data_IF_924439637295
#
_entry.id   IF_924439637295
#
_cell.length_a   1.000
_cell.length_b   1.000
_cell.length_c   1.000
_cell.angle_alpha   90.00
_cell.angle_beta   90.00
_cell.angle_gamma   90.00
#
_symmetry.space_group_name_H-M   'P 1'
#
loop_
_entity.id
_entity.type
_entity.pdbx_description
1 polymer ?
#
# COMPACT_ATOMS: atom_id res chain seq x y z
N UNK A 1 -88.91 16.59 -28.92
CA UNK A 1 -89.04 17.65 -27.99
C UNK A 1 -88.85 17.30 -26.12
N UNK A 2 -87.99 17.55 -25.55
CA UNK A 2 -87.21 17.41 -24.48
C UNK A 2 -86.63 15.63 -24.69
N UNK A 3 -85.43 15.66 -23.92
CA UNK A 3 -84.72 16.13 -23.45
C UNK A 3 -83.57 15.32 -21.95
N UNK A 4 -83.23 14.48 -22.13
CA UNK A 4 -82.52 14.93 -20.61
C UNK A 4 -80.64 14.00 -20.65
N UNK A 5 -79.57 14.71 -21.00
CA UNK A 5 -78.32 14.35 -20.05
C UNK A 5 -78.26 13.15 -19.74
N UNK A 6 -77.55 12.34 -20.01
CA UNK A 6 -76.24 11.60 -19.14
C UNK A 6 -74.37 12.13 -19.26
N UNK A 7 -74.54 12.14 -17.77
CA UNK A 7 -72.81 12.74 -18.39
C UNK A 7 -71.75 11.87 -18.71
N UNK A 8 -70.75 12.66 -19.20
CA UNK A 8 -69.61 11.96 -19.85
C UNK A 8 -68.55 12.25 -18.50
N UNK A 9 -67.78 11.30 -17.59
CA UNK A 9 -66.45 11.74 -17.56
C UNK A 9 -65.44 11.00 -17.91
N UNK A 10 -64.54 11.64 -19.06
CA UNK A 10 -63.59 11.51 -19.41
C UNK A 10 -62.22 12.06 -18.03
N UNK A 11 -62.39 10.91 -17.83
CA UNK A 11 -61.21 10.63 -16.61
C UNK A 11 -59.53 11.04 -17.84
N UNK A 12 -58.92 12.20 -17.35
CA UNK A 12 -57.77 13.23 -17.54
C UNK A 12 -56.45 12.19 -17.02
N UNK A 13 -56.18 11.16 -17.31
CA UNK A 13 -54.60 10.53 -17.23
C UNK A 13 -53.21 11.31 -17.81
N UNK A 14 -53.08 12.31 -16.57
CA UNK A 14 -52.28 13.33 -16.91
C UNK A 14 -50.62 12.71 -17.18
N UNK A 15 -49.91 12.31 -17.74
CA UNK A 15 -48.56 12.00 -17.80
C UNK A 15 -47.88 12.98 -16.98
N UNK A 16 -47.53 12.14 -16.41
CA UNK A 16 -45.62 12.82 -14.97
C UNK A 16 -44.83 11.95 -15.77
N UNK A 17 -44.43 12.58 -16.22
CA UNK A 17 -42.73 11.73 -16.53
C UNK A 17 -41.65 11.62 -15.24
N UNK A 18 -42.08 10.83 -14.44
CA UNK A 18 -40.91 10.35 -13.55
C UNK A 18 -39.22 9.79 -14.47
N UNK A 19 -38.83 11.04 -14.39
CA UNK A 19 -37.74 10.89 -14.68
C UNK A 19 -36.74 10.20 -13.35
N UNK A 20 -37.01 8.97 -13.68
CA UNK A 20 -36.09 7.88 -12.96
C UNK A 20 -34.61 8.19 -13.34
N UNK A 21 -34.19 9.76 -12.84
CA UNK A 21 -32.73 9.05 -12.61
C UNK A 21 -32.14 7.68 -12.23
N UNK A 22 -31.67 6.76 -13.19
CA UNK A 22 -31.20 6.00 -12.67
C UNK A 22 -29.71 6.42 -12.59
N UNK A 23 -29.40 5.97 -11.40
CA UNK A 23 -28.34 6.74 -10.26
C UNK A 23 -27.31 5.73 -11.20
N UNK A 24 -26.58 6.16 -12.18
CA UNK A 24 -25.23 5.54 -12.92
C UNK A 24 -24.52 5.46 -11.58
N UNK A 25 -24.01 4.36 -11.16
CA UNK A 25 -23.30 3.74 -10.00
C UNK A 25 -22.43 4.37 -10.35
N UNK A 26 -22.01 5.64 -9.55
CA UNK A 26 -21.08 6.70 -9.22
C UNK A 26 -19.62 5.68 -9.25
N UNK A 27 -18.88 5.89 -10.35
CA UNK A 27 -17.78 5.20 -10.71
C UNK A 27 -17.24 5.12 -9.36
N UNK A 28 -16.79 4.02 -8.75
CA UNK A 28 -16.29 4.08 -7.24
C UNK A 28 -14.91 4.91 -7.21
N UNK A 29 -15.39 5.89 -6.43
CA UNK A 29 -14.38 7.06 -6.36
C UNK A 29 -13.13 6.38 -5.86
N UNK A 30 -11.94 7.09 -6.18
CA UNK A 30 -10.29 6.80 -5.23
C UNK A 30 -10.48 6.54 -3.88
N UNK A 31 -10.28 5.65 -2.72
CA UNK A 31 -10.51 5.92 -1.44
C UNK A 31 -8.81 7.03 -0.93
N UNK A 32 -9.25 7.86 0.21
CA UNK A 32 -8.24 8.99 0.11
C UNK A 32 -8.16 8.34 2.30
N UNK A 33 -7.37 7.84 2.24
CA UNK A 33 -7.03 8.17 4.00
C UNK A 33 -5.87 9.69 3.90
N UNK A 34 -6.54 10.31 4.88
CA UNK A 34 -5.71 11.54 5.57
C UNK A 34 -5.42 11.35 6.93
N UNK A 35 -3.86 11.70 7.08
CA UNK A 35 -3.14 11.14 8.06
C UNK A 35 -2.47 12.49 9.00
N UNK A 36 -2.91 13.15 9.74
CA UNK A 36 -2.07 14.41 10.16
C UNK A 36 -0.89 13.95 11.10
N UNK A 37 0.25 14.68 10.58
CA UNK A 37 1.51 14.45 11.24
C UNK A 37 1.40 15.39 12.40
N UNK A 38 1.29 15.36 13.72
CA UNK A 38 1.16 17.00 14.51
C UNK A 38 1.59 16.23 15.99
N UNK A 39 1.91 17.65 16.38
CA UNK A 39 2.24 17.64 17.97
C UNK A 39 1.25 16.97 19.43
N UNK A 40 1.61 16.24 20.69
CA UNK A 40 0.33 16.33 21.58
C UNK A 40 0.03 17.31 21.70
N UNK A 41 -1.63 17.86 21.69
CA UNK A 41 -2.31 19.38 22.01
C UNK A 41 -3.19 19.49 20.72
N UNK A 42 -1.57 19.32 19.80
CA UNK A 42 -2.25 20.75 18.40
C UNK A 42 -3.31 19.56 17.17
N UNK A 43 -3.85 20.50 16.63
CA UNK A 43 -5.87 20.20 15.93
C UNK A 43 -5.20 20.67 14.69
N UNK A 44 -6.13 20.20 13.66
CA UNK A 44 -6.46 20.48 12.50
C UNK A 44 -7.87 20.16 12.08
N UNK A 45 -8.96 21.23 11.63
CA UNK A 45 -9.95 21.38 11.47
C UNK A 45 -9.64 22.01 9.47
N UNK A 46 -10.53 21.01 8.57
CA UNK A 46 -10.16 21.17 7.31
C UNK A 46 -11.07 21.04 6.30
N UNK A 47 -11.85 21.52 5.35
CA UNK A 47 -12.57 20.77 4.04
C UNK A 47 -10.92 20.89 3.34
N UNK A 48 -11.77 19.58 2.74
CA UNK A 48 -10.89 18.80 1.05
C UNK A 48 -11.82 18.97 0.03
N UNK A 49 -11.68 19.90 -1.24
CA UNK A 49 -12.41 19.68 -1.99
C UNK A 49 -11.52 19.13 -2.92
N UNK A 50 -11.83 18.34 -4.41
CA UNK A 50 -11.68 17.88 -5.45
C UNK A 50 -12.20 19.12 -6.77
N UNK A 51 -11.51 19.48 -7.34
CA UNK A 51 -11.73 20.12 -8.61
C UNK A 51 -12.77 21.46 -7.91
N UNK A 52 -12.62 22.20 -6.31
CA UNK A 52 -13.59 23.06 -6.44
C UNK A 52 -15.09 22.43 -6.06
N UNK A 53 -15.37 21.29 -5.54
CA UNK A 53 -16.39 20.54 -4.98
C UNK A 53 -15.73 20.01 -3.45
N UNK A 54 -16.37 20.53 -2.57
CA UNK A 54 -16.08 19.82 -1.37
C UNK A 54 -16.61 18.55 -1.48
N UNK A 55 -15.37 17.50 -0.80
CA UNK A 55 -15.60 16.12 -0.88
C UNK A 55 -15.24 15.30 0.34
N UNK A 56 -15.15 16.29 1.61
CA UNK A 56 -14.53 15.52 2.69
C UNK A 56 -14.26 16.84 3.61
N UNK A 57 -14.26 16.57 4.67
CA UNK A 57 -13.65 17.22 6.50
C UNK A 57 -12.85 16.49 7.29
N UNK A 58 -11.54 17.33 7.59
CA UNK A 58 -11.08 16.63 8.37
C UNK A 58 -11.08 17.30 9.64
N UNK A 59 -11.54 16.68 11.04
CA UNK A 59 -11.50 17.31 12.14
C UNK A 59 -10.69 16.20 13.38
N UNK A 60 -9.40 16.92 13.57
CA UNK A 60 -8.28 16.13 14.13
C UNK A 60 -7.83 16.64 15.54
N UNK A 61 -7.82 16.31 16.66
CA UNK A 61 -6.63 16.58 17.90
C UNK A 61 -5.85 15.47 18.29
N UNK A 62 -4.47 15.70 18.05
CA UNK A 62 -3.88 14.76 18.33
C UNK A 62 -3.33 14.49 19.66
N UNK A 63 -3.76 13.17 20.18
CA UNK A 63 -3.28 13.11 21.99
C UNK A 63 -2.16 12.72 21.95
N UNK A 64 -0.91 12.06 21.05
CA UNK A 64 0.10 11.84 20.96
C UNK A 64 0.73 11.93 19.76
N UNK A 65 1.91 12.81 20.08
CA UNK A 65 2.96 13.47 18.78
C UNK A 65 3.03 12.23 17.88
N UNK A 66 3.22 12.49 16.52
CA UNK A 66 3.80 11.54 15.71
C UNK A 66 2.23 11.39 14.66
N UNK A 67 2.67 10.76 13.61
CA UNK A 67 1.69 10.07 12.65
C UNK A 67 0.44 8.92 13.69
N UNK A 68 -0.49 9.50 13.32
CA UNK A 68 -1.73 8.78 13.70
C UNK A 68 -1.86 6.93 12.60
N UNK A 69 -2.02 5.64 13.50
CA UNK A 69 -1.65 4.88 12.61
C UNK A 69 -3.34 3.93 11.95
N UNK A 70 -4.55 5.13 12.20
CA UNK A 70 -5.87 5.56 11.29
C UNK A 70 -5.39 6.71 10.81
N UNK A 71 -6.04 6.59 9.84
CA UNK A 71 -6.29 8.15 8.95
C UNK A 71 -7.71 8.70 9.97
N UNK A 72 -7.14 9.98 9.94
CA UNK A 72 -8.74 10.90 11.08
C UNK A 72 -9.81 11.15 10.11
N UNK A 73 -9.44 10.98 8.63
CA UNK A 73 -10.43 11.16 7.66
C UNK A 73 -10.34 10.43 6.89
N UNK A 74 -10.99 9.55 6.23
CA UNK A 74 -11.03 8.97 4.56
C UNK A 74 -12.42 9.49 4.12
N UNK A 75 -11.94 9.82 2.76
CA UNK A 75 -12.64 10.02 1.62
C UNK A 75 -12.84 9.57 0.23
N UNK A 76 -13.58 9.80 -0.55
CA UNK A 76 -13.85 9.03 -1.80
C UNK A 76 -13.32 10.40 -2.69
N UNK A 77 -12.59 9.89 -3.57
CA UNK A 77 -12.54 10.90 -4.26
C UNK A 77 -13.21 10.87 -5.66
N UNK A 78 -14.16 11.68 -6.65
CA UNK A 78 -14.08 11.65 -8.12
C UNK A 78 -13.31 10.76 -9.02
N UNK A 79 -13.68 9.79 -9.81
CA UNK A 79 -12.53 9.61 -10.84
C UNK A 79 -12.37 10.86 -12.07
N UNK A 80 -10.97 10.53 -12.03
CA UNK A 80 -10.37 11.88 -13.15
C UNK A 80 -10.15 13.12 -12.65
N UNK A 81 -9.90 12.73 -10.79
CA UNK A 81 -9.98 14.18 -10.44
C UNK A 81 -8.75 14.60 -10.54
N UNK A 82 -8.57 16.40 -10.86
CA UNK A 82 -7.64 17.12 -11.64
C UNK A 82 -6.54 17.78 -9.94
N UNK A 83 -7.63 18.59 -9.42
CA UNK A 83 -6.72 19.63 -8.19
C UNK A 83 -7.23 19.03 -7.11
N UNK A 84 -6.66 19.01 -6.41
CA UNK A 84 -7.14 18.68 -4.52
C UNK A 84 -6.86 19.94 -3.97
N UNK A 85 -8.17 20.38 -3.07
CA UNK A 85 -7.27 21.41 -2.49
C UNK A 85 -8.09 21.08 -0.79
N UNK A 86 -7.13 21.26 0.09
CA UNK A 86 -7.50 21.70 1.62
C UNK A 86 -7.36 23.55 2.24
N UNK A 87 -8.23 23.75 2.80
CA UNK A 87 -8.28 24.77 3.56
C UNK A 87 -9.19 24.71 4.78
N UNK A 88 -8.39 25.55 5.55
CA UNK A 88 -8.92 25.00 7.03
C UNK A 88 -8.27 26.16 8.45
N UNK A 89 -8.10 25.66 9.83
CA UNK A 89 -7.53 26.12 10.56
C UNK A 89 -6.35 24.97 10.94
N UNK A 90 -4.72 25.46 11.65
CA UNK A 90 -4.45 24.38 12.43
C UNK A 90 -3.69 25.03 13.21
N UNK A 91 -3.89 24.19 14.71
CA UNK A 91 -3.35 24.55 15.86
C UNK A 91 -1.87 24.31 15.97
N UNK A 92 -1.38 24.69 16.03
CA UNK A 92 0.62 24.09 15.91
C UNK A 92 1.00 25.35 17.39
N UNK A 93 1.48 24.21 18.25
CA UNK A 93 2.47 24.45 19.42
C UNK A 93 1.55 25.91 20.13
N UNK A 94 -0.45 26.15 20.32
CA UNK A 94 -1.03 27.03 20.63
C UNK A 94 -1.17 27.90 19.62
N UNK A 95 -0.65 27.86 18.59
CA UNK A 95 -0.95 28.58 17.75
C UNK A 95 -2.19 28.53 16.53
N UNK A 96 -3.03 29.37 16.53
CA UNK A 96 -3.91 28.89 15.27
C UNK A 96 -3.36 29.96 13.95
N UNK A 97 -3.82 29.23 12.94
CA UNK A 97 -3.41 29.74 11.61
C UNK A 97 -4.27 29.13 11.01
N UNK A 98 -4.70 29.75 9.87
CA UNK A 98 -5.71 29.76 8.80
C UNK A 98 -4.37 29.65 7.41
N UNK A 99 -5.23 28.65 6.74
CA UNK A 99 -4.55 27.65 5.40
C UNK A 99 -5.37 27.52 4.17
N UNK A 100 -4.90 27.90 3.35
CA UNK A 100 -5.43 27.06 1.57
C UNK A 100 -4.11 26.77 0.91
N UNK A 101 -4.52 25.72 0.72
CA UNK A 101 -3.38 25.40 -0.18
C UNK A 101 -3.95 24.18 -1.15
N UNK A 102 -3.49 24.00 -2.73
CA UNK A 102 -4.27 23.37 -4.04
C UNK A 102 -2.85 22.80 -4.31
N UNK A 103 -3.22 21.43 -4.71
CA UNK A 103 -2.68 20.49 -5.59
C UNK A 103 -3.25 20.14 -6.94
N UNK A 104 -2.19 20.50 -8.00
CA UNK A 104 -2.39 19.35 -9.12
C UNK A 104 -2.01 17.76 -8.73
N UNK A 105 -3.19 17.20 -9.07
CA UNK A 105 -3.16 15.79 -9.54
C UNK A 105 -2.64 15.16 -10.39
N UNK A 106 -1.71 13.93 -10.23
CA UNK A 106 -1.13 13.06 -10.88
C UNK A 106 -1.15 11.53 -10.63
N UNK A 107 -1.93 11.23 -11.66
CA UNK A 107 -2.57 9.44 -11.23
C UNK A 107 -1.64 8.67 -12.13
N UNK A 108 -1.54 7.98 -11.32
CA UNK A 108 -0.23 6.66 -12.07
C UNK A 108 -0.91 5.16 -12.14
N UNK A 109 -2.33 5.43 -12.33
CA UNK A 109 -3.25 4.62 -12.39
C UNK A 109 -2.65 3.46 -13.37
N UNK A 110 -2.23 4.51 -15.16
CA UNK A 110 -2.43 3.73 -15.84
C UNK A 110 -1.09 2.86 -15.91
N UNK A 111 0.29 3.22 -15.24
CA UNK A 111 1.34 2.45 -14.74
C UNK A 111 1.10 1.32 -14.19
N UNK A 112 0.21 1.69 -12.85
CA UNK A 112 0.46 0.33 -11.65
C UNK A 112 -0.87 -0.35 -12.01
N UNK A 113 -1.91 -0.46 -12.72
CA UNK A 113 -2.72 -1.10 -13.26
C UNK A 113 -2.52 -2.79 -13.62
N UNK A 114 -1.80 -2.69 -14.39
CA UNK A 114 -0.90 -4.39 -14.57
C UNK A 114 -0.91 -4.80 -13.25
N UNK A 115 -0.28 -4.18 -11.72
CA UNK A 115 -0.01 -5.11 -11.10
C UNK A 115 -1.53 -5.81 -10.71
N UNK A 116 -2.79 -5.43 -10.42
CA UNK A 116 -3.88 -5.11 -9.40
C UNK A 116 -5.35 -5.83 -11.12
N UNK A 117 -4.47 -6.47 -12.03
CA UNK A 117 -5.31 -7.57 -13.13
C UNK A 117 -5.65 -8.57 -12.83
N UNK A 118 -6.44 -8.91 -11.70
CA UNK A 118 -6.98 -10.36 -11.55
C UNK A 118 -6.76 -11.39 -12.59
N UNK A 119 -7.00 -11.01 -13.61
CA UNK A 119 -7.69 -11.52 -14.80
C UNK A 119 -6.35 -12.24 -15.40
N UNK A 120 -5.09 -11.82 -15.05
CA UNK A 120 -3.96 -11.85 -15.45
C UNK A 120 -3.13 -12.87 -14.49
N UNK A 121 -2.22 -13.44 -15.10
CA UNK A 121 -1.36 -14.47 -14.09
C UNK A 121 -0.06 -13.62 -13.86
N UNK A 122 0.23 -13.19 -13.20
CA UNK A 122 1.11 -12.78 -12.19
C UNK A 122 2.57 -12.18 -13.65
N UNK A 123 2.90 -13.66 -14.08
CA UNK A 123 4.07 -12.93 -15.47
C UNK A 123 3.69 -12.66 -16.38
N UNK A 124 2.57 -12.33 -17.05
CA UNK A 124 1.67 -11.26 -17.46
C UNK A 124 1.77 -9.66 -17.12
N UNK A 125 1.11 -9.42 -15.37
CA UNK A 125 1.04 -8.69 -15.38
C UNK A 125 2.27 -7.80 -15.11
N UNK A 126 3.46 -8.88 -14.53
CA UNK A 126 5.03 -7.89 -14.74
C UNK A 126 5.10 -7.30 -16.09
N UNK A 127 5.00 -8.33 -17.12
CA UNK A 127 5.57 -7.86 -18.39
C UNK A 127 4.73 -6.44 -18.97
N UNK A 128 3.50 -6.69 -18.53
CA UNK A 128 2.51 -5.28 -18.51
C UNK A 128 3.14 -4.24 -17.79
N UNK A 129 3.15 -4.49 -16.99
CA UNK A 129 3.79 -3.26 -16.13
C UNK A 129 4.87 -3.06 -16.82
N UNK A 130 6.46 -3.66 -17.40
CA UNK A 130 7.16 -2.99 -18.07
C UNK A 130 6.90 -2.39 -19.37
N UNK A 131 5.86 -2.54 -19.70
CA UNK A 131 5.08 -2.08 -21.22
C UNK A 131 4.52 -0.54 -20.63
N UNK A 132 3.83 -0.43 -19.28
CA UNK A 132 3.54 0.63 -19.26
C UNK A 132 4.32 2.21 -18.04
N UNK A 133 5.49 1.33 -17.43
CA UNK A 133 6.37 2.18 -17.44
C UNK A 133 6.94 3.61 -18.40
N UNK A 134 7.55 4.46 -18.83
CA UNK A 134 8.15 5.45 -19.37
C UNK A 134 9.73 5.03 -19.02
N UNK A 135 10.28 4.74 -19.77
CA UNK A 135 11.99 5.02 -20.18
C UNK A 135 12.46 5.81 -20.77
N UNK A 136 12.94 6.72 -20.39
CA UNK A 136 13.45 7.96 -20.68
C UNK A 136 14.80 7.49 -22.08
N UNK A 137 15.08 7.90 -22.93
CA UNK A 137 16.44 7.40 -23.86
C UNK A 137 17.22 7.16 -22.92
N UNK A 138 18.22 6.67 -22.84
CA UNK A 138 19.66 6.56 -22.55
C UNK A 138 19.59 6.44 -20.65
N UNK A 139 18.41 5.85 -20.73
CA UNK A 139 18.11 5.51 -18.89
C UNK A 139 18.17 3.71 -19.04
N UNK A 140 18.87 3.22 -17.65
CA UNK A 140 18.47 2.07 -17.60
C UNK A 140 17.11 1.60 -17.18
N UNK A 141 16.27 0.63 -17.58
CA UNK A 141 15.34 0.06 -17.73
C UNK A 141 15.27 -0.13 -16.17
N UNK A 142 14.48 0.58 -15.35
CA UNK A 142 14.11 0.33 -13.54
C UNK A 142 14.03 -1.18 -13.78
N UNK A 143 13.30 -2.00 -14.20
CA UNK A 143 13.07 -3.40 -13.95
C UNK A 143 13.13 -4.12 -15.40
N UNK A 144 14.26 -4.82 -15.01
CA UNK A 144 14.54 -5.95 -16.49
C UNK A 144 14.11 -7.73 -16.08
N UNK A 145 13.42 -7.79 -16.94
CA UNK A 145 13.14 -9.40 -17.48
C UNK A 145 14.14 -10.18 -18.24
N UNK A 146 14.27 -11.27 -17.58
CA UNK A 146 14.64 -12.38 -18.22
C UNK A 146 13.97 -14.10 -17.98
N UNK A 147 13.73 -14.38 -19.19
CA UNK A 147 13.09 -16.36 -18.84
C UNK A 147 13.72 -16.65 -17.44
N UNK A 148 13.02 -17.14 -16.59
CA UNK A 148 13.30 -17.75 -15.40
C UNK A 148 14.29 -19.22 -15.67
N UNK A 149 15.54 -19.30 -15.06
CA UNK A 149 15.94 -20.93 -15.02
C UNK A 149 14.85 -22.45 -14.38
N UNK A 150 14.40 -22.92 -14.97
CA UNK A 150 13.70 -23.73 -14.70
C UNK A 150 14.27 -24.38 -13.06
N UNK A 151 13.28 -24.32 -12.17
CA UNK A 151 13.17 -24.84 -11.16
C UNK A 151 12.30 -26.40 -11.24
N UNK A 152 13.03 -27.61 -10.95
CA UNK A 152 12.79 -28.59 -10.87
C UNK A 152 11.74 -28.96 -9.34
N UNK A 153 10.37 -29.61 -9.99
CA UNK A 153 10.04 -29.89 -8.81
C UNK A 153 10.47 -30.21 -7.63
N UNK A 154 11.22 -31.09 -6.97
CA UNK A 154 12.40 -31.51 -6.15
C UNK A 154 12.56 -30.19 -5.26
N UNK A 155 12.99 -29.04 -6.34
CA UNK A 155 13.38 -27.59 -5.29
C UNK A 155 12.03 -27.03 -4.83
N UNK A 156 10.68 -27.52 -5.58
CA UNK A 156 9.84 -26.68 -4.66
C UNK A 156 9.46 -27.85 -3.72
N UNK A 157 9.18 -28.99 -3.76
CA UNK A 157 8.85 -29.93 -2.76
C UNK A 157 10.11 -30.03 -1.46
N UNK A 158 11.53 -28.98 -1.69
CA UNK A 158 11.93 -29.19 -0.43
C UNK A 158 11.88 -27.80 -0.16
N UNK A 159 11.70 -26.98 -0.90
CA UNK A 159 10.95 -25.58 -0.05
C UNK A 159 9.85 -26.17 1.09
N UNK A 160 9.32 -26.48 0.22
CA UNK A 160 7.43 -26.54 0.95
C UNK A 160 8.35 -28.24 2.17
N UNK A 161 8.85 -28.38 2.02
CA UNK A 161 9.21 -29.44 3.06
C UNK A 161 9.63 -28.61 4.49
N UNK A 162 11.15 -27.92 4.16
CA UNK A 162 11.35 -27.52 5.18
C UNK A 162 10.47 -25.77 5.09
N UNK A 163 10.36 -25.15 4.97
CA UNK A 163 8.64 -24.27 5.68
C UNK A 163 8.11 -25.53 6.32
N UNK A 164 6.94 -25.99 6.26
CA UNK A 164 6.10 -26.80 6.84
C UNK A 164 5.07 -26.59 5.79
N UNK A 165 5.13 -25.78 4.88
CA UNK A 165 4.00 -25.06 3.87
C UNK A 165 4.45 -25.00 2.85
N UNK A 166 3.01 -25.62 1.63
CA UNK A 166 3.59 -24.77 0.36
C UNK A 166 3.70 -23.04 0.05
N UNK A 167 4.58 -23.05 -0.54
CA UNK A 167 5.06 -21.70 -1.53
C UNK A 167 3.96 -21.11 -1.97
N UNK A 168 3.26 -19.93 -2.13
CA UNK A 168 2.10 -19.46 -2.51
C UNK A 168 2.47 -19.57 -3.68
N UNK A 169 0.91 -19.73 -4.41
CA UNK A 169 0.58 -20.28 -6.01
C UNK A 169 1.08 -19.22 -7.11
N UNK A 170 1.06 -17.86 -6.15
CA UNK A 170 0.99 -16.26 -7.19
C UNK A 170 2.79 -16.16 -7.38
N UNK A 171 3.46 -16.41 -6.05
CA UNK A 171 4.87 -16.56 -6.20
C UNK A 171 5.36 -17.55 -6.84
N UNK A 172 5.36 -18.81 -7.03
CA UNK A 172 5.81 -19.95 -7.31
C UNK A 172 5.25 -19.46 -9.58
N UNK A 173 4.59 -19.11 -9.63
CA UNK A 173 4.59 -18.96 -10.45
C UNK A 173 5.06 -17.69 -11.89
N UNK A 174 5.52 -17.22 -10.41
CA UNK A 174 6.21 -15.56 -11.06
C UNK A 174 7.83 -16.18 -11.17
N UNK A 175 8.36 -17.10 -10.22
CA UNK A 175 9.69 -17.20 -10.17
C UNK A 175 9.40 -18.50 -11.65
N UNK A 176 9.01 -19.30 -11.47
CA UNK A 176 9.14 -20.48 -12.67
C UNK A 176 9.16 -19.56 -14.12
N UNK A 177 8.24 -18.43 -14.12
CA UNK A 177 8.52 -17.80 -15.70
C UNK A 177 9.69 -16.36 -15.47
N UNK A 178 9.85 -16.06 -14.96
CA UNK A 178 10.88 -15.08 -14.80
C UNK A 178 12.24 -14.60 -13.90
N UNK A 179 13.04 -14.31 -14.24
CA UNK A 179 14.20 -13.19 -14.10
C UNK A 179 13.88 -12.31 -13.69
N UNK A 180 13.61 -11.68 -12.77
CA UNK A 180 13.19 -10.11 -12.33
C UNK A 180 14.19 -9.45 -11.49
N UNK A 181 14.86 -8.86 -12.00
CA UNK A 181 15.41 -7.35 -11.45
C UNK A 181 15.44 -5.91 -11.47
N UNK A 182 15.69 -5.14 -10.61
CA UNK A 182 15.27 -3.62 -10.21
C UNK A 182 17.23 -3.10 -9.92
N UNK A 183 17.34 -3.06 -10.45
CA UNK A 183 19.21 -2.88 -10.14
C UNK A 183 19.84 -3.58 -9.79
N UNK A 184 19.94 -3.62 -8.44
CA UNK A 184 20.76 -4.46 -7.90
C UNK A 184 19.92 -5.55 -6.54
N UNK A 185 18.47 -5.21 -6.90
CA UNK A 185 16.80 -5.93 -6.03
C UNK A 185 17.04 -6.98 -6.79
N UNK A 186 16.74 -7.78 -6.09
CA UNK A 186 16.44 -9.10 -6.93
C UNK A 186 15.35 -9.80 -6.63
N UNK A 187 14.21 -10.66 -7.34
CA UNK A 187 13.53 -11.85 -6.54
C UNK A 187 14.45 -13.14 -7.03
N UNK A 188 14.58 -13.64 -5.30
CA UNK A 188 15.25 -15.12 -5.38
C UNK A 188 15.19 -15.81 -5.81
N UNK A 189 16.06 -16.81 -6.71
CA UNK A 189 15.63 -18.32 -7.35
C UNK A 189 15.81 -19.08 -6.59
N UNK A 190 14.29 -19.63 -7.27
CA UNK A 190 14.43 -21.05 -6.55
C UNK A 190 15.24 -22.11 -5.62
N UNK A 191 16.43 -22.44 -6.35
CA UNK A 191 17.49 -23.01 -5.90
C UNK A 191 18.30 -22.48 -4.63
N UNK A 192 17.80 -21.09 -4.71
CA UNK A 192 19.18 -20.17 -4.27
C UNK A 192 18.07 -20.00 -3.00
N UNK A 193 17.18 -19.58 -2.88
CA UNK A 193 15.92 -19.52 -1.31
C UNK A 193 16.45 -20.09 -0.25
N UNK A 194 16.44 -19.23 1.00
CA UNK A 194 16.93 -19.43 2.25
C UNK A 194 16.06 -19.19 2.93
N UNK A 195 16.02 -19.13 3.98
CA UNK A 195 15.36 -18.61 5.22
C UNK A 195 15.85 -17.63 5.23
N UNK A 196 14.89 -16.25 6.08
CA UNK A 196 15.42 -15.03 6.17
C UNK A 196 16.71 -14.92 7.27
N UNK A 197 17.15 -15.83 8.06
CA UNK A 197 18.64 -16.10 9.05
C UNK A 197 19.19 -16.27 7.94
N UNK A 198 19.25 -17.32 7.04
CA UNK A 198 20.32 -17.60 5.98
C UNK A 198 20.65 -16.70 5.34
N UNK A 199 19.74 -15.76 4.80
CA UNK A 199 19.74 -14.30 4.03
C UNK A 199 21.08 -13.86 4.98
N UNK A 200 20.09 -13.51 6.37
CA UNK A 200 21.47 -12.75 7.26
C UNK A 200 23.08 -13.11 7.37
N UNK A 201 23.00 -14.26 7.17
CA UNK A 201 24.34 -14.63 8.03
C UNK A 201 25.06 -14.93 6.40
N UNK A 202 24.22 -15.34 5.39
CA UNK A 202 25.11 -15.30 3.42
C UNK A 202 25.34 -13.86 3.20
N UNK A 203 24.09 -13.59 2.66
CA UNK A 203 24.44 -12.14 1.92
C UNK A 203 24.74 -10.82 2.87
N UNK A 204 24.04 -10.73 4.00
CA UNK A 204 23.82 -9.70 4.70
C UNK A 204 25.56 -9.58 5.90
N UNK A 205 25.77 -10.64 5.79
CA UNK A 205 27.52 -10.82 6.59
C UNK A 205 27.37 -11.03 7.65
N UNK A 206 25.86 -11.07 8.44
CA UNK A 206 26.11 -11.41 10.58
C UNK A 206 26.97 -12.75 10.68
N UNK A 207 27.87 -12.54 11.48
CA UNK A 207 28.47 -13.73 11.85
C UNK A 207 27.29 -15.09 12.66
N UNK A 208 27.98 -15.70 12.70
CA UNK A 208 27.07 -16.98 13.30
C UNK A 208 27.11 -16.88 14.84
N UNK A 209 28.52 -16.52 15.31
CA UNK A 209 28.38 -16.21 16.73
C UNK A 209 29.23 -14.87 17.00
N UNK A 210 29.09 -14.87 18.15
CA UNK A 210 29.33 -13.23 18.68
C UNK A 210 28.64 -12.03 18.98
N UNK A 211 28.75 -10.89 19.23
CA UNK A 211 27.44 -9.94 19.69
C UNK A 211 26.45 -9.44 18.91
N UNK A 212 27.42 -9.74 17.39
CA UNK A 212 26.66 -8.85 16.26
C UNK A 212 26.10 -10.14 15.57
N UNK A 213 25.64 -11.30 16.17
CA UNK A 213 24.76 -12.55 15.71
C UNK A 213 23.52 -12.11 15.94
N UNK A 214 22.63 -12.66 15.01
CA UNK A 214 21.15 -12.26 15.05
C UNK A 214 20.42 -13.18 16.09
N UNK A 215 20.99 -14.13 16.48
CA UNK A 215 20.98 -14.57 18.36
C UNK A 215 20.68 -13.87 19.53
N UNK A 216 21.70 -12.70 19.41
CA UNK A 216 22.26 -11.87 20.44
C UNK A 216 21.74 -10.67 20.55
N UNK A 217 21.11 -10.14 19.33
CA UNK A 217 20.74 -8.49 19.03
C UNK A 217 19.03 -8.98 18.89
N UNK A 218 18.35 -10.12 18.22
CA UNK A 218 17.17 -10.11 17.63
C UNK A 218 16.21 -10.78 19.11
N UNK A 219 15.33 -10.70 19.40
CA UNK A 219 14.00 -10.61 20.33
C UNK A 219 13.95 -12.25 20.01
N UNK A 220 13.58 -12.98 20.93
CA UNK A 220 13.35 -14.50 20.95
C UNK A 220 13.01 -14.96 19.54
N UNK A 221 11.48 -13.93 19.62
CA UNK A 221 9.90 -14.12 18.61
C UNK A 221 9.96 -13.76 17.32
N UNK A 222 11.18 -12.58 17.19
CA UNK A 222 11.87 -12.20 15.82
C UNK A 222 12.95 -13.22 15.36
N UNK A 223 13.68 -13.63 15.92
CA UNK A 223 14.52 -14.50 15.81
C UNK A 223 13.98 -15.94 14.90
N UNK A 224 13.19 -16.57 15.70
CA UNK A 224 11.80 -17.53 15.44
C UNK A 224 11.53 -17.42 13.83
N UNK A 225 10.60 -15.96 13.86
CA UNK A 225 10.16 -15.88 12.66
C UNK A 225 11.99 -15.59 11.32
N UNK A 226 12.53 -15.04 11.59
CA UNK A 226 13.37 -15.03 10.66
C UNK A 226 13.92 -16.20 9.81
N UNK A 227 14.63 -17.44 11.15
CA UNK A 227 14.33 -18.77 10.93
C UNK A 227 13.30 -19.90 10.50
N UNK A 228 12.37 -19.46 10.07
CA UNK A 228 10.82 -20.08 9.64
C UNK A 228 10.88 -19.11 8.37
N UNK A 229 10.82 -17.77 7.89
CA UNK A 229 10.28 -17.38 6.86
C UNK A 229 10.67 -17.21 5.66
N UNK A 230 10.54 -17.19 4.32
CA UNK A 230 11.28 -17.50 3.16
C UNK A 230 11.14 -15.92 2.83
N UNK A 231 12.69 -15.64 2.36
CA UNK A 231 13.63 -14.76 2.14
C UNK A 231 12.95 -14.77 -0.05
N UNK A 232 12.12 -13.68 -0.50
CA UNK A 232 11.45 -13.94 -2.05
C UNK A 232 11.92 -12.77 -2.36
N UNK A 233 12.01 -11.69 -2.13
CA UNK A 233 12.98 -10.42 -2.71
C UNK A 233 14.46 -9.74 -2.16
N UNK A 234 15.49 -9.65 -2.39
CA UNK A 234 16.35 -8.95 -1.78
C UNK A 234 16.83 -7.68 -2.33
N UNK A 235 17.16 -6.65 -1.83
CA UNK A 235 17.07 -5.39 -1.66
C UNK A 235 18.60 -4.71 -1.35
N UNK A 236 19.06 -4.20 -2.23
CA UNK A 236 20.58 -3.54 -2.53
C UNK A 236 20.17 -1.97 -2.48
N UNK A 237 20.93 -1.22 -1.67
CA UNK A 237 20.99 0.56 -1.88
C UNK A 237 21.93 0.89 -0.16
N UNK A 238 20.79 1.84 0.70
CA UNK A 238 21.58 2.44 1.92
C UNK A 238 21.79 1.62 3.06
N UNK A 239 21.36 0.41 2.45
CA UNK A 239 21.76 -1.18 3.22
C UNK A 239 20.79 -2.37 2.52
N UNK A 240 21.00 -3.59 3.44
CA UNK A 240 20.57 -4.52 2.78
C UNK A 240 18.85 -4.85 3.67
N UNK A 241 17.80 -5.58 2.67
CA UNK A 241 16.76 -6.06 3.04
C UNK A 241 16.27 -6.68 2.42
N UNK A 242 14.93 -7.11 2.71
CA UNK A 242 14.05 -8.43 1.64
C UNK A 242 12.85 -8.43 2.22
N UNK A 243 12.05 -8.50 1.38
CA UNK A 243 10.06 -8.97 0.99
C UNK A 243 10.73 -10.67 1.82
N UNK A 244 10.05 -10.76 3.31
CA UNK A 244 10.11 -11.89 3.71
C UNK A 244 8.69 -12.71 3.85
N UNK A 245 8.23 -13.69 3.82
CA UNK A 245 7.19 -14.50 3.82
C UNK A 245 7.07 -15.51 5.00
N UNK A 246 6.31 -15.60 6.08
CA UNK A 246 6.10 -16.73 7.24
C UNK A 246 4.92 -17.44 7.22
N UNK A 247 4.79 -18.40 6.83
CA UNK A 247 3.57 -19.54 6.75
C UNK A 247 3.17 -19.38 7.86
N UNK A 248 3.61 -19.08 9.08
CA UNK A 248 2.93 -19.28 10.42
C UNK A 248 2.15 -17.71 10.57
N UNK A 249 1.90 -17.10 10.30
CA UNK A 249 1.42 -15.92 10.27
C UNK A 249 1.58 -14.67 11.27
N UNK A 250 0.57 -14.47 11.95
CA UNK A 250 0.94 -13.47 13.04
C UNK A 250 1.27 -14.03 14.59
N UNK A 251 1.85 -13.65 15.38
CA UNK A 251 2.03 -14.30 16.39
C UNK A 251 1.03 -13.75 17.39
N UNK A 252 0.91 -14.62 18.85
CA UNK A 252 0.03 -13.72 19.87
C UNK A 252 1.12 -12.28 20.56
N UNK A 253 2.58 -12.57 20.31
CA UNK A 253 3.10 -11.04 20.21
C UNK A 253 2.95 -10.10 19.47
N UNK A 254 2.41 -10.16 18.17
CA UNK A 254 2.14 -9.22 17.10
C UNK A 254 0.33 -8.93 17.41
N UNK A 255 -0.30 -9.90 17.82
CA UNK A 255 -1.71 -9.38 18.30
C UNK A 255 -1.80 -8.44 19.70
N UNK A 256 -0.61 -8.70 20.60
CA UNK A 256 -0.99 -7.73 21.74
C UNK A 256 -0.17 -6.26 21.69
N UNK A 257 0.32 -6.50 20.41
CA UNK A 257 1.60 -5.29 20.04
C UNK A 257 0.28 -4.08 18.87
N UNK A 258 -0.65 -5.11 18.24
CA UNK A 258 -1.21 -4.34 17.15
C UNK A 258 -2.69 -3.79 17.84
N UNK A 259 -3.14 -4.20 19.41
CA UNK A 259 -3.83 -3.35 20.25
C UNK A 259 -5.50 -3.87 19.02
N UNK A 260 -5.45 -4.80 18.75
CA UNK A 260 -7.00 -5.34 18.48
C UNK A 260 -7.10 -6.55 18.83
N UNK A 261 -8.19 -7.42 18.77
CA UNK A 261 -8.59 -8.80 17.91
C UNK A 261 -8.64 -8.24 16.65
N UNK A 262 -7.77 -9.00 15.95
CA UNK A 262 -7.81 -8.54 14.51
C UNK A 262 -8.89 -9.92 14.03
N UNK A 263 -9.23 -9.83 13.04
CA UNK A 263 -10.21 -11.01 12.33
C UNK A 263 -9.40 -11.80 12.18
N UNK A 264 -9.89 -13.36 12.37
CA UNK A 264 -9.07 -15.01 12.37
C UNK A 264 -8.47 -14.22 10.63
N UNK A 265 -7.10 -14.89 10.62
CA UNK A 265 -6.37 -14.98 9.53
C UNK A 265 -7.54 -15.88 8.55
N UNK A 266 -7.88 -14.82 7.34
CA UNK A 266 -8.58 -15.48 6.50
C UNK A 266 -7.46 -16.04 5.47
N UNK A 267 -7.45 -17.25 5.56
CA UNK A 267 -6.76 -18.36 4.63
C UNK A 267 -5.55 -18.50 5.15
N UNK A 268 -4.96 -19.52 5.02
CA UNK A 268 -3.53 -20.35 4.81
C UNK A 268 -2.37 -19.34 4.40
N UNK A 269 -2.72 -18.39 4.02
CA UNK A 269 -1.33 -17.39 3.35
C UNK A 269 -0.24 -16.81 3.88
N UNK A 270 -0.40 -16.99 5.39
CA UNK A 270 0.88 -16.32 5.90
C UNK A 270 0.87 -14.97 6.11
N UNK A 271 2.37 -14.33 6.98
CA UNK A 271 2.20 -13.05 6.99
C UNK A 271 3.54 -12.45 6.10
N UNK A 272 3.33 -11.47 4.92
CA UNK A 272 4.46 -10.53 4.29
C UNK A 272 4.75 -9.74 5.29
N UNK A 273 6.02 -9.60 5.22
CA UNK A 273 7.18 -8.27 5.81
C UNK A 273 8.55 -7.56 5.65
N UNK A 274 8.45 -6.47 5.30
CA UNK A 274 9.79 -6.00 4.79
C UNK A 274 10.50 -6.14 6.01
N UNK A 275 11.83 -6.67 6.04
CA UNK A 275 13.33 -6.66 6.77
C UNK A 275 14.11 -5.54 6.38
N UNK A 276 14.48 -4.53 6.49
CA UNK A 276 15.84 -4.18 6.58
C UNK A 276 17.09 -3.97 7.77
N UNK A 277 18.20 -4.15 6.86
CA UNK A 277 19.50 -4.40 8.05
C UNK A 277 19.16 -3.25 9.16
N UNK A 278 19.21 -2.34 9.29
CA UNK A 278 18.78 -0.74 9.79
C UNK A 278 17.69 -0.67 11.16
N UNK A 279 16.86 -1.61 11.02
CA UNK A 279 15.77 -2.26 11.84
C UNK A 279 15.52 -3.58 11.44
N UNK A 280 15.97 -4.39 11.58
CA UNK A 280 16.18 -6.08 11.75
C UNK A 280 15.61 -5.99 12.87
N UNK A 281 15.54 -5.80 14.16
CA UNK A 281 14.78 -6.01 15.58
C UNK A 281 13.33 -5.93 15.57
N UNK A 282 12.54 -4.99 13.74
CA UNK A 282 11.68 -4.48 14.05
C UNK A 282 11.08 -4.56 12.49
N UNK A 283 10.85 -5.90 12.36
CA UNK A 283 10.11 -6.17 10.87
C UNK A 283 8.97 -5.43 10.34
N UNK A 284 8.63 -5.09 9.78
CA UNK A 284 7.68 -4.25 8.95
C UNK A 284 6.53 -4.73 8.06
N UNK A 285 5.39 -5.75 9.04
CA UNK A 285 3.91 -6.10 8.73
C UNK A 285 3.52 -5.77 7.78
N UNK A 286 3.40 -6.29 6.61
CA UNK A 286 2.44 -5.91 5.64
C UNK A 286 0.84 -6.35 5.88
N UNK A 287 -0.09 -5.65 6.28
CA UNK A 287 -1.23 -5.05 7.15
C UNK A 287 -2.04 -4.56 6.21
N UNK A 288 -3.28 -4.77 6.24
CA UNK A 288 -3.95 -4.22 5.51
C UNK A 288 -4.56 -2.95 6.93
N UNK A 289 -5.26 -2.01 6.30
CA UNK A 289 -6.43 -1.00 7.19
C UNK A 289 -6.89 -1.28 8.33
N UNK A 290 -7.32 -2.66 8.44
CA UNK A 290 -8.06 -3.72 9.75
C UNK A 290 -7.00 -4.52 10.32
N UNK A 291 -5.72 -4.26 10.19
CA UNK A 291 -4.57 -5.14 10.81
C UNK A 291 -4.91 -6.69 10.49
N UNK A 292 -5.16 -6.95 9.10
CA UNK A 292 -5.60 -8.49 8.80
C UNK A 292 -4.36 -8.30 7.43
N UNK A 293 -3.04 -9.77 7.66
CA UNK A 293 -2.11 -10.13 7.17
C UNK A 293 -2.47 -9.60 5.47
N UNK A 294 -1.75 -9.02 4.24
CA UNK A 294 -2.23 -8.44 2.98
C UNK A 294 -1.81 -10.18 2.40
N UNK A 295 -2.41 -10.20 1.06
CA UNK A 295 -2.61 -11.44 0.16
C UNK A 295 -1.19 -11.58 -0.05
N UNK A 296 -1.03 -12.87 -0.98
CA UNK A 296 0.69 -12.97 -1.37
C UNK A 296 0.36 -12.02 -3.34
N UNK A 297 -0.52 -11.32 -3.55
CA UNK A 297 -0.88 -10.71 -4.32
C UNK A 297 -0.49 -9.15 -3.91
N UNK A 298 -1.11 -8.64 -3.27
CA UNK A 298 -0.29 -7.36 -2.70
C UNK A 298 0.53 -7.10 -2.24
N UNK A 299 1.23 -8.50 -1.49
CA UNK A 299 2.54 -7.98 -0.91
C UNK A 299 3.53 -8.20 -2.14
N UNK A 300 3.34 -9.29 -3.37
CA UNK A 300 4.13 -8.75 -4.38
C UNK A 300 3.79 -7.74 -5.58
N UNK A 301 2.94 -7.12 -5.50
CA UNK A 301 3.11 -5.39 -5.91
C UNK A 301 3.58 -4.60 -5.18
N UNK A 302 3.87 -4.49 -3.67
CA UNK A 302 4.36 -3.63 -2.90
C UNK A 302 5.63 -3.93 -3.32
N UNK A 303 6.60 -4.86 -4.10
CA UNK A 303 7.58 -4.85 -4.38
C UNK A 303 8.25 -4.14 -5.57
N UNK A 304 7.30 -4.04 -6.52
CA UNK A 304 7.40 -2.92 -8.01
C UNK A 304 6.83 -1.73 -7.52
N UNK A 305 5.91 -1.57 -6.65
CA UNK A 305 5.22 0.04 -6.18
C UNK A 305 6.47 0.60 -5.55
N UNK A 306 7.12 -0.13 -4.60
CA UNK A 306 8.64 0.32 -4.14
C UNK A 306 9.95 0.36 -4.74
N UNK A 307 9.67 -0.27 -6.06
CA UNK A 307 11.52 -0.52 -6.28
C UNK A 307 11.18 0.13 -8.28
N UNK A 308 10.29 -0.38 -8.89
CA UNK A 308 9.91 -0.24 -10.25
C UNK A 308 8.97 1.28 -10.38
N UNK A 309 8.20 1.50 -9.47
CA UNK A 309 7.13 2.92 -9.64
C UNK A 309 7.65 3.97 -9.15
N UNK A 310 8.96 4.06 -8.11
CA UNK A 310 9.63 4.66 -6.92
C UNK A 310 9.35 5.81 -7.63
N UNK A 311 10.30 6.27 -8.27
CA UNK A 311 10.77 7.59 -9.20
C UNK A 311 8.97 8.42 -9.60
N UNK A 312 7.96 7.18 -10.03
CA UNK A 312 6.85 7.92 -10.57
C UNK A 312 6.20 8.23 -9.42
N UNK A 313 6.37 7.36 -8.15
CA UNK A 313 6.03 8.47 -7.22
C UNK A 313 6.42 9.45 -6.39
N UNK A 314 7.55 9.63 -6.65
CA UNK A 314 7.71 11.75 -6.63
C UNK A 314 6.94 12.61 -7.04
N UNK A 315 6.58 13.50 -6.59
CA UNK A 315 6.18 14.49 -6.83
C UNK A 315 6.91 15.47 -7.93
N UNK A 316 6.84 16.07 -8.73
CA UNK A 316 7.99 16.45 -9.76
C UNK A 316 7.68 18.19 -9.55
N UNK A 317 6.77 18.40 -8.58
CA UNK A 317 7.03 19.95 -8.22
C UNK A 317 6.47 20.01 -6.55
N UNK A 318 6.43 20.73 -6.19
CA UNK A 318 5.83 21.95 -4.77
C UNK A 318 4.56 21.28 -4.47
N UNK A 319 3.34 21.62 -5.77
CA UNK A 319 2.00 22.09 -5.41
C UNK A 319 1.68 20.38 -6.23
N UNK A 320 2.34 19.66 -6.62
CA UNK A 320 1.65 18.56 -7.15
C UNK A 320 1.68 17.21 -6.29
N UNK A 321 0.37 16.29 -6.09
CA UNK A 321 0.20 15.57 -5.71
C UNK A 321 0.10 14.04 -6.31
N UNK A 322 0.86 13.10 -5.78
CA UNK A 322 1.11 11.81 -7.01
C UNK A 322 -0.14 10.85 -6.13
N UNK A 323 -1.15 10.46 -6.56
CA UNK A 323 -1.97 9.30 -6.27
C UNK A 323 -1.88 8.46 -7.41
N UNK A 324 -2.54 6.97 -6.61
CA UNK A 324 -2.70 5.63 -7.57
C UNK A 324 -4.42 5.27 -7.43
N UNK A 325 -4.98 5.44 -8.76
CA UNK A 325 -6.68 4.49 -8.49
C UNK A 325 -6.72 3.43 -8.83
N UNK A 326 -5.83 2.88 -9.17
CA UNK A 326 -5.66 1.41 -9.38
C UNK A 326 -5.59 0.45 -8.71
N UNK A 327 -4.92 1.05 -7.95
CA UNK A 327 -4.68 0.50 -6.38
C UNK A 327 -5.61 0.00 -5.49
N UNK A 328 -6.16 -1.33 -4.69
CA UNK A 328 -7.00 -1.45 -3.73
C UNK A 328 -6.34 -1.22 -2.51
N UNK A 329 -5.66 -0.75 -2.13
CA UNK A 329 -4.89 -0.43 -1.06
C UNK A 329 -5.87 1.14 -0.29
N UNK A 330 -6.47 1.45 -1.71
CA UNK A 330 -6.81 3.28 -1.45
C UNK A 330 -5.49 3.95 -1.62
N UNK A 331 -5.16 5.52 -1.31
CA UNK A 331 -4.01 6.30 -1.05
C UNK A 331 -4.07 6.63 0.60
N UNK A 332 -2.63 6.50 0.72
CA UNK A 332 -2.53 7.48 2.67
C UNK A 332 -1.46 8.67 2.01
N UNK A 333 -2.55 9.33 2.10
CA UNK A 333 -1.82 10.86 2.61
C UNK A 333 -1.51 11.84 4.07
N UNK A 334 -0.03 11.86 3.78
CA UNK A 334 0.39 12.22 4.72
C UNK A 334 0.25 13.87 4.72
N UNK A 335 -0.74 14.41 6.17
CA UNK A 335 -0.49 15.97 6.29
C UNK A 335 0.48 16.49 7.24
N UNK A 336 1.44 16.91 6.53
CA UNK A 336 2.28 17.54 7.87
C UNK A 336 2.24 19.34 7.47
N UNK A 337 2.45 20.03 8.44
CA UNK A 337 2.62 21.38 8.74
C UNK A 337 4.50 21.76 9.30
N UNK A 338 4.49 22.45 7.85
CA UNK A 338 6.71 23.32 7.91
C UNK A 338 5.83 24.24 8.70
N UNK A 339 5.37 24.43 10.40
CA UNK A 339 5.19 25.62 10.57
C UNK A 339 3.56 26.00 10.14
N UNK A 340 2.42 26.69 11.12
CA UNK A 340 1.13 26.95 10.98
C UNK A 340 0.34 27.32 10.07
N UNK A 341 0.96 27.31 8.83
CA UNK A 341 0.63 27.93 7.88
C UNK A 341 0.98 27.55 6.08
N UNK A 342 1.90 26.37 6.65
CA UNK A 342 2.78 25.72 5.17
C UNK A 342 2.24 24.02 5.56
N UNK A 343 0.88 23.87 4.87
CA UNK A 343 0.43 22.69 4.53
C UNK A 343 0.90 21.49 3.72
N UNK A 344 1.80 20.44 4.14
CA UNK A 344 2.16 19.56 3.48
C UNK A 344 1.36 18.17 3.00
N UNK A 345 0.78 17.66 1.45
CA UNK A 345 0.21 16.89 1.30
C UNK A 345 1.05 16.26 0.17
N UNK A 346 1.36 14.46 0.88
CA UNK A 346 2.05 13.55 0.24
C UNK A 346 1.76 12.28 0.58
N UNK A 347 1.82 11.71 -0.74
CA UNK A 347 1.27 10.46 -0.87
C UNK A 347 2.31 9.56 0.27
N UNK A 348 2.12 8.55 1.15
CA UNK A 348 2.26 8.09 2.14
C UNK A 348 2.08 6.40 1.44
N UNK A 349 3.71 5.68 1.21
CA UNK A 349 3.26 4.13 0.80
C UNK A 349 2.79 3.38 1.76
N UNK A 350 2.18 2.29 1.66
CA UNK A 350 1.34 1.64 2.75
C UNK A 350 2.49 0.62 3.16
N UNK A 351 3.47 0.41 2.54
CA UNK A 351 4.43 -0.45 2.83
C UNK A 351 5.55 0.21 3.61
N UNK A 352 5.70 1.26 3.61
CA UNK A 352 7.04 2.04 3.68
C UNK A 352 6.89 2.85 5.29
N UNK A 353 6.21 2.73 5.85
CA UNK A 353 5.51 3.73 7.09
C UNK A 353 5.19 3.47 8.06
N UNK A 354 4.26 2.08 7.85
CA UNK A 354 3.68 1.83 9.39
C UNK A 354 4.90 1.43 10.08
N UNK A 355 5.63 0.92 9.95
CA UNK A 355 7.33 0.41 10.99
C UNK A 355 7.77 2.00 11.12
N UNK A 356 7.95 2.81 10.87
CA UNK A 356 8.90 3.88 10.53
C UNK A 356 9.10 5.26 11.37
N UNK A 357 8.16 5.53 11.83
CA UNK A 357 7.78 6.74 12.78
C UNK A 357 6.65 6.43 13.69
N UNK A 358 6.35 5.48 14.52
CA UNK A 358 6.16 5.32 15.20
C UNK A 358 7.00 5.50 15.80
N UNK A 359 6.52 6.75 17.01
CA UNK A 359 7.67 7.78 18.08
C UNK A 359 8.07 6.61 18.93
N UNK A 360 9.57 6.94 19.63
CA UNK A 360 9.49 7.08 20.98
C UNK A 360 8.76 8.28 21.66
#
# INVERSE_FOLDING_TARGET
MTGTTRRSTLATLGALPVALLAQTPAAAGMQVGLHPWLEAGDSVVAELLADGQVVGQLEHRSAKAGLPRLPAATVALPAGVRRLQLRGTVTVAGKAGRFTRTWTVRDLASASAPLYDQRRPWPERVRALVQAIPVAEDEDAPLTLAPAQPANSATWEALAKRLGAPVPPALAQLLAALDIRMGLSHFVRPAAMGTLLDLMHGDFGYPSTGKDAPGNFLSPGVHERYARSLAVFVTVGDGMGALAWDPRGLTPEDHARLGSSPGPATGSEGLWYWMHQGMAVKPSLLLDKDHRPLGTDLALASVFERYALADLYQPLADDELVLDSATPLGNLLLLHFNGARVPQLRLNSYNGHYGHHTQY
#
